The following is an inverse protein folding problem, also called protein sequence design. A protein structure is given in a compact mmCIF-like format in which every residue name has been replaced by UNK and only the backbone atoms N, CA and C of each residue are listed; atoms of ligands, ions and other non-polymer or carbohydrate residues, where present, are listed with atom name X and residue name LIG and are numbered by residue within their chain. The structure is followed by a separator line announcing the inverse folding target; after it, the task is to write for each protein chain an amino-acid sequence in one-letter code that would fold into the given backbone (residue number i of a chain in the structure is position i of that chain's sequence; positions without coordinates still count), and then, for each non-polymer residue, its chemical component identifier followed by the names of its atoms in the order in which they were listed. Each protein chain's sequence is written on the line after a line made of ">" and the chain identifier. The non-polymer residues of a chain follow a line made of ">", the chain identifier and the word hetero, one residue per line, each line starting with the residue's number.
data_IF_949672895679
#
_entry.id   IF_949672895679
#
_cell.length_a   1.000
_cell.length_b   1.000
_cell.length_c   1.000
_cell.angle_alpha   90.00
_cell.angle_beta   90.00
_cell.angle_gamma   90.00
#
_symmetry.space_group_name_H-M   'P 1'
#
loop_
_entity.id
_entity.type
_entity.pdbx_description
1 polymer ?
#
# COMPACT_ATOMS: atom_id res chain seq x y z
N UNK A 1 0.32 19.53 25.82
CA UNK A 1 0.22 20.60 24.18
C UNK A 1 0.75 18.71 23.39
N UNK A 2 -0.26 19.16 22.54
CA UNK A 2 -0.34 17.38 21.51
C UNK A 2 -0.44 18.75 20.13
N UNK A 3 1.25 17.94 19.37
CA UNK A 3 1.97 19.06 18.41
C UNK A 3 0.99 18.89 17.31
N UNK A 4 0.32 19.55 16.83
CA UNK A 4 -0.39 19.75 15.60
C UNK A 4 0.22 18.62 14.51
N UNK A 5 -0.29 17.73 13.99
CA UNK A 5 0.25 17.07 12.97
C UNK A 5 0.30 17.87 12.06
N UNK A 6 1.23 17.92 11.21
CA UNK A 6 1.58 18.90 10.12
C UNK A 6 1.58 17.79 8.89
N UNK A 7 0.89 18.95 7.52
CA UNK A 7 0.86 17.66 6.13
C UNK A 7 1.92 17.37 5.91
N UNK A 8 3.51 17.64 6.16
CA UNK A 8 4.52 16.81 6.57
C UNK A 8 5.00 15.59 6.81
N UNK A 9 4.51 15.85 8.04
CA UNK A 9 4.37 14.55 9.05
C UNK A 9 3.30 13.50 8.25
N UNK A 10 2.13 14.42 7.94
CA UNK A 10 1.12 12.77 6.86
C UNK A 10 1.85 12.39 6.07
N UNK A 11 2.18 13.51 5.07
CA UNK A 11 3.27 12.89 3.77
C UNK A 11 4.39 11.78 4.36
N UNK A 12 5.03 11.93 4.83
CA UNK A 12 5.75 10.94 5.92
C UNK A 12 6.08 10.01 6.21
N UNK A 13 4.49 9.88 6.87
CA UNK A 13 4.02 8.53 7.58
C UNK A 13 2.88 7.83 6.19
N UNK A 14 2.49 8.37 5.11
CA UNK A 14 2.14 7.73 4.25
C UNK A 14 3.25 7.11 3.55
N UNK A 15 4.27 7.59 3.45
CA UNK A 15 5.58 6.93 2.60
C UNK A 15 6.22 5.74 3.97
N UNK A 16 6.11 6.06 4.52
CA UNK A 16 6.28 4.69 5.80
C UNK A 16 5.49 3.72 5.59
N UNK A 17 4.11 4.02 5.27
CA UNK A 17 3.22 2.82 5.12
C UNK A 17 2.96 2.39 3.56
N UNK A 18 3.54 2.75 2.82
CA UNK A 18 3.78 2.39 1.63
C UNK A 18 5.04 1.31 1.70
N UNK A 19 6.04 1.71 2.43
CA UNK A 19 7.72 0.94 2.18
C UNK A 19 7.18 -0.19 3.52
N UNK A 20 6.04 -0.01 4.74
CA UNK A 20 5.87 -1.00 5.04
C UNK A 20 4.95 -2.55 4.19
N UNK A 21 4.41 -2.24 3.75
CA UNK A 21 3.36 -2.88 2.65
C UNK A 21 4.57 -3.35 1.71
N UNK A 22 6.10 -2.75 1.46
CA UNK A 22 6.77 -3.22 0.37
C UNK A 22 7.12 -4.80 1.24
N UNK A 23 7.58 -4.52 2.61
CA UNK A 23 8.32 -4.95 3.51
C UNK A 23 7.41 -6.31 3.32
N UNK A 24 5.86 -6.02 3.63
CA UNK A 24 4.90 -7.17 3.59
C UNK A 24 4.47 -8.04 2.96
N UNK A 25 5.26 -7.59 1.90
CA UNK A 25 4.67 -8.25 -0.02
C UNK A 25 5.90 -9.01 0.02
N UNK A 26 7.24 -9.03 0.64
CA UNK A 26 8.70 -9.48 0.19
C UNK A 26 8.51 -10.64 1.38
N UNK A 27 7.88 -10.27 2.40
CA UNK A 27 7.00 -11.61 3.26
C UNK A 27 5.82 -12.62 2.67
N UNK A 28 5.37 -12.24 1.66
CA UNK A 28 4.28 -13.35 1.03
C UNK A 28 4.83 -14.75 0.41
N UNK A 29 5.80 -14.81 0.20
CA UNK A 29 6.72 -16.33 -0.34
C UNK A 29 6.30 -17.44 1.28
N UNK A 30 6.58 -16.52 2.36
CA UNK A 30 6.50 -17.39 3.34
C UNK A 30 5.46 -17.49 4.54
N UNK A 31 4.56 -16.55 4.43
CA UNK A 31 3.37 -16.02 5.09
C UNK A 31 2.45 -17.41 4.31
N UNK A 32 2.73 -16.92 3.31
CA UNK A 32 1.18 -18.17 2.22
C UNK A 32 2.53 -19.28 1.85
N UNK A 33 3.13 -19.69 2.20
CA UNK A 33 3.85 -20.89 2.28
C UNK A 33 4.11 -21.44 0.40
N UNK A 34 4.13 -20.44 0.00
CA UNK A 34 4.47 -20.07 -2.02
C UNK A 34 5.12 -21.34 -2.03
N UNK A 35 5.92 -22.31 -1.58
CA UNK A 35 6.67 -23.49 -2.15
C UNK A 35 6.01 -24.19 -2.38
N UNK A 36 5.16 -24.29 -1.60
CA UNK A 36 4.05 -25.95 -1.27
C UNK A 36 2.52 -25.50 -2.14
N UNK A 37 2.21 -24.01 -1.74
CA UNK A 37 1.21 -23.83 -2.58
C UNK A 37 0.99 -23.57 -4.25
N UNK A 38 1.70 -22.44 -4.35
CA UNK A 38 1.82 -22.16 -5.66
C UNK A 38 2.25 -22.99 -6.86
N UNK A 39 3.47 -24.12 -6.15
CA UNK A 39 3.65 -24.78 -6.94
C UNK A 39 2.53 -26.48 -7.45
N UNK A 40 1.09 -25.96 -7.13
CA UNK A 40 0.20 -26.49 -7.58
C UNK A 40 -0.35 -25.87 -8.81
N UNK A 41 0.15 -24.46 -9.10
CA UNK A 41 -0.53 -24.11 -10.03
C UNK A 41 0.93 -24.27 -11.35
N UNK A 42 -0.34 -24.42 -12.51
CA UNK A 42 0.68 -24.05 -13.57
C UNK A 42 2.02 -23.53 -13.71
N UNK A 43 3.26 -23.51 -14.82
CA UNK A 43 4.70 -22.54 -14.59
C UNK A 43 3.88 -20.91 -14.83
N UNK A 44 2.95 -20.80 -15.86
CA UNK A 44 2.57 -19.52 -16.61
C UNK A 44 1.99 -18.68 -15.14
N UNK A 45 1.23 -19.19 -14.78
CA UNK A 45 -0.07 -18.64 -13.79
C UNK A 45 0.81 -18.57 -12.11
N UNK A 46 2.14 -19.37 -12.22
CA UNK A 46 2.84 -19.13 -11.33
C UNK A 46 4.00 -18.01 -11.04
N UNK A 47 4.17 -17.93 -12.42
CA UNK A 47 5.43 -16.87 -12.70
C UNK A 47 4.69 -15.44 -12.94
N UNK A 48 3.17 -15.22 -13.25
CA UNK A 48 2.30 -14.33 -12.74
C UNK A 48 1.99 -13.84 -11.53
N UNK A 49 1.90 -14.46 -10.45
CA UNK A 49 2.08 -14.27 -9.42
C UNK A 49 2.74 -13.78 -8.34
N UNK A 50 3.70 -13.95 -9.06
CA UNK A 50 5.21 -13.91 -8.27
C UNK A 50 5.59 -12.66 -9.10
N UNK A 51 5.85 -12.46 -10.47
CA UNK A 51 6.10 -11.15 -10.74
C UNK A 51 5.34 -10.57 -10.67
N UNK A 52 3.76 -10.26 -10.67
CA UNK A 52 2.62 -9.13 -9.81
C UNK A 52 3.27 -8.87 -8.19
N UNK A 53 3.33 -9.95 -7.81
CA UNK A 53 4.07 -9.92 -6.24
C UNK A 53 4.97 -8.55 -6.04
N UNK A 54 6.19 -9.00 -6.87
CA UNK A 54 7.65 -8.13 -6.89
C UNK A 54 7.64 -6.88 -7.48
N UNK A 55 6.59 -6.94 -8.36
CA UNK A 55 6.34 -5.70 -9.14
C UNK A 55 5.32 -4.28 -8.26
N UNK A 56 4.49 -5.09 -7.27
CA UNK A 56 4.25 -4.46 -5.83
C UNK A 56 5.01 -4.06 -4.67
N UNK A 57 5.94 -4.92 -4.96
CA UNK A 57 7.19 -4.77 -3.86
C UNK A 57 8.15 -3.63 -4.24
N UNK A 58 8.34 -3.23 -5.73
CA UNK A 58 8.97 -2.99 -6.25
C UNK A 58 8.07 -0.93 -6.46
N UNK A 59 7.04 -1.10 -6.55
CA UNK A 59 5.88 0.31 -6.97
C UNK A 59 5.90 0.87 -5.77
N UNK A 60 5.25 0.34 -4.13
CA UNK A 60 5.62 0.67 -2.67
C UNK A 60 6.80 0.97 -2.57
N UNK A 61 7.67 0.43 -2.58
CA UNK A 61 9.20 1.17 -2.27
C UNK A 61 9.41 2.07 -2.92
N UNK A 62 8.79 2.28 -3.94
CA UNK A 62 9.52 3.50 -4.88
C UNK A 62 8.69 4.78 -4.76
N UNK A 63 7.40 4.38 -4.59
CA UNK A 63 6.28 5.27 -3.66
C UNK A 63 6.35 5.87 -2.71
N UNK A 64 6.72 4.98 -1.54
CA UNK A 64 6.65 5.14 -0.12
C UNK A 64 8.86 5.86 -0.10
N UNK A 65 9.85 5.54 -0.69
CA UNK A 65 10.63 6.61 -0.39
C UNK A 65 10.27 7.60 -1.04
N UNK A 66 9.82 7.58 -2.50
CA UNK A 66 9.69 9.20 -2.88
C UNK A 66 8.76 10.06 -1.82
N UNK A 67 7.98 9.64 -1.24
CA UNK A 67 6.95 10.19 -1.21
C UNK A 67 7.82 10.77 1.00
N UNK A 68 8.72 9.83 1.20
CA UNK A 68 9.40 10.15 2.69
C UNK A 68 10.57 10.76 2.73
N UNK A 69 11.33 11.39 1.30
CA UNK A 69 12.10 11.59 0.89
C UNK A 69 12.27 13.53 0.67
N UNK A 70 10.67 13.55 0.10
CA UNK A 70 10.69 15.09 0.08
C UNK A 70 9.31 15.16 0.39
N UNK A 71 8.91 15.32 1.41
CA UNK A 71 7.56 15.92 1.60
C UNK A 71 6.67 17.01 1.68
N UNK A 72 7.79 17.80 1.71
CA UNK A 72 7.72 19.60 1.49
C UNK A 72 7.05 19.62 -0.42
N UNK A 73 8.09 18.69 -1.31
CA UNK A 73 7.76 19.29 -2.66
C UNK A 73 6.75 18.46 -3.02
N UNK A 74 6.27 17.23 -2.22
CA UNK A 74 5.00 15.99 -2.37
C UNK A 74 4.01 17.18 -2.18
N UNK A 75 3.93 18.10 -0.97
CA UNK A 75 2.78 18.69 -0.79
C UNK A 75 2.44 20.58 -1.41
N UNK A 76 3.70 20.82 -2.07
CA UNK A 76 3.30 22.42 -2.54
C UNK A 76 3.18 22.03 -4.29
N UNK A 77 3.69 21.16 -4.89
CA UNK A 77 3.70 20.47 -5.85
C UNK A 77 2.35 19.68 -6.53
N UNK A 78 1.71 20.08 -7.72
CA UNK A 78 0.06 20.04 -8.24
C UNK A 78 0.87 18.21 -8.54
N UNK A 79 1.74 17.60 -8.98
CA UNK A 79 2.11 16.64 -9.39
C UNK A 79 2.45 15.91 -8.14
N UNK A 80 3.34 16.01 -7.45
CA UNK A 80 2.99 15.30 -5.62
C UNK A 80 1.71 15.11 -5.51
N UNK A 81 0.59 16.17 -5.52
CA UNK A 81 -0.89 15.92 -4.67
C UNK A 81 -1.53 15.17 -5.67
N UNK A 82 -0.85 15.15 -6.93
CA UNK A 82 -1.39 13.66 -7.69
C UNK A 82 -1.21 12.62 -7.40
N UNK A 83 -0.01 12.42 -6.60
CA UNK A 83 0.14 11.23 -6.49
C UNK A 83 0.17 10.78 -4.92
N UNK A 84 -0.35 11.80 -4.57
CA UNK A 84 -1.25 11.50 -3.03
C UNK A 84 -2.97 11.03 -3.73
N UNK A 85 -3.26 11.79 -4.70
CA UNK A 85 -4.77 10.79 -5.01
C UNK A 85 -4.41 9.34 -5.33
N UNK A 86 -3.74 9.62 -6.20
CA UNK A 86 -3.44 8.05 -6.98
C UNK A 86 -3.27 7.10 -5.57
N UNK A 87 -2.37 7.20 -4.58
CA UNK A 87 -2.44 6.52 -3.29
C UNK A 87 -3.40 6.74 -3.14
N UNK A 88 -4.74 7.36 -2.62
CA UNK A 88 -5.66 7.05 -1.90
C UNK A 88 -6.51 6.19 -2.43
N UNK A 89 -6.56 6.63 -3.97
CA UNK A 89 -7.70 5.61 -4.87
C UNK A 89 -6.80 4.38 -5.12
N UNK A 90 -5.18 3.69 -4.98
CA UNK A 90 -4.93 2.51 -4.89
C UNK A 90 -5.77 1.78 -3.75
N UNK A 91 -5.54 2.40 -2.68
CA UNK A 91 -5.68 1.89 -1.53
C UNK A 91 -7.71 1.73 -1.08
N UNK A 92 -8.05 2.42 -1.75
CA UNK A 92 -9.71 2.18 -1.61
C UNK A 92 -9.90 0.92 -2.37
N UNK A 93 -9.14 1.04 -3.68
CA UNK A 93 -9.73 0.13 -4.54
C UNK A 93 -8.84 -0.99 -3.91
N UNK A 94 -8.20 -1.50 -3.51
CA UNK A 94 -7.64 -2.32 -2.46
C UNK A 94 -8.88 -2.93 -1.71
N UNK A 95 -9.07 -1.91 -0.85
CA UNK A 95 -10.15 -1.99 0.51
C UNK A 95 -11.23 -2.29 -0.29
N UNK A 96 -12.23 -2.05 -1.83
CA UNK A 96 -13.10 -2.13 -2.08
C UNK A 96 -12.83 -3.84 -2.71
N UNK A 97 -11.86 -4.40 -3.09
CA UNK A 97 -11.67 -5.48 -3.58
C UNK A 97 -11.45 -6.71 -2.23
N UNK A 98 -11.36 -6.58 -1.13
CA UNK A 98 -11.40 -7.34 -0.15
C UNK A 98 -12.52 -7.78 0.14
N UNK A 99 -13.81 -7.40 0.19
CA UNK A 99 -14.76 -8.24 0.37
C UNK A 99 -15.01 -9.07 -0.57
N UNK A 100 -14.99 -8.44 -1.59
CA UNK A 100 -14.84 -9.44 -3.00
C UNK A 100 -14.56 -10.77 -3.47
N UNK A 101 -12.84 -10.20 -3.53
CA UNK A 101 -12.23 -11.25 -3.47
C UNK A 101 -11.60 -12.09 -2.17
N UNK A 102 -11.84 -11.85 -1.24
CA UNK A 102 -11.10 -12.81 0.32
C UNK A 102 -12.27 -12.66 0.99
N UNK A 103 -13.30 -12.14 0.87
CA UNK A 103 -14.96 -12.35 2.16
C UNK A 103 -14.31 -11.35 3.24
N UNK A 104 -15.31 -11.07 4.54
CA UNK A 104 -15.02 -10.38 5.58
C UNK A 104 -15.24 -11.40 6.90
N UNK A 105 -15.29 -12.85 6.49
CA UNK A 105 -15.48 -13.43 7.76
C UNK A 105 -14.13 -13.92 8.57
N UNK A 106 -13.48 -13.74 8.01
CA UNK A 106 -11.84 -14.35 8.91
C UNK A 106 -11.03 -12.97 9.28
N UNK A 107 -11.45 -12.85 10.49
CA UNK A 107 -11.03 -11.43 11.54
C UNK A 107 -9.55 -11.11 10.30
N UNK A 108 -8.66 -11.65 10.42
CA UNK A 108 -7.34 -10.71 9.28
C UNK A 108 -7.79 -10.39 7.97
N UNK A 109 -9.16 -11.02 7.49
CA UNK A 109 -9.29 -10.26 6.10
C UNK A 109 -9.99 -8.50 6.64
N UNK A 110 -10.87 -8.82 7.82
CA UNK A 110 -11.51 -7.66 8.46
C UNK A 110 -10.08 -6.22 9.03
N UNK A 111 -9.15 -7.23 9.34
CA UNK A 111 -8.02 -6.32 10.26
C UNK A 111 -7.05 -5.60 8.52
N UNK A 112 -6.75 -6.73 7.66
CA UNK A 112 -6.24 -6.25 6.48
C UNK A 112 -7.07 -4.90 5.92
N UNK A 113 -8.45 -4.83 5.86
CA UNK A 113 -9.24 -4.14 5.36
C UNK A 113 -9.41 -2.89 5.53
N UNK A 114 -9.16 -2.73 7.13
CA UNK A 114 -8.96 -1.59 7.49
C UNK A 114 -7.79 -0.90 7.55
N UNK A 115 -6.63 -2.14 7.42
CA UNK A 115 -5.24 -1.21 7.12
C UNK A 115 -5.32 -0.38 5.79
N UNK A 116 -6.06 -1.14 5.02
CA UNK A 116 -6.14 -0.44 3.53
C UNK A 116 -6.89 0.93 3.87
N UNK A 117 -8.22 0.83 4.17
CA UNK A 117 -8.97 1.74 5.07
C UNK A 117 -8.11 3.04 5.43
N UNK A 118 -7.32 2.95 6.24
CA UNK A 118 -6.47 3.64 6.84
C UNK A 118 -5.18 4.36 6.02
N UNK A 119 -4.51 3.11 4.95
CA UNK A 119 -3.82 3.73 3.93
C UNK A 119 -4.34 4.67 3.07
N UNK A 120 -5.52 4.43 2.33
CA UNK A 120 -6.41 5.41 1.52
C UNK A 120 -6.00 7.05 2.23
N UNK A 121 -6.68 6.70 3.82
CA UNK A 121 -7.05 8.46 4.28
C UNK A 121 -6.03 8.56 4.44
N UNK A 122 -4.46 8.30 5.15
CA UNK A 122 -3.50 8.69 5.39
C UNK A 122 -3.17 9.42 3.93
N UNK A 123 -2.69 8.88 3.10
CA UNK A 123 -2.80 9.35 1.67
C UNK A 123 -3.41 10.68 1.32
N UNK A 124 -4.88 10.39 1.43
CA UNK A 124 -5.99 11.61 1.51
C UNK A 124 -5.80 12.73 1.93
N UNK A 125 -5.58 12.92 3.52
CA UNK A 125 -5.65 13.82 4.17
C UNK A 125 -4.47 15.23 4.22
N UNK A 126 -3.55 14.96 3.61
CA UNK A 126 -2.59 15.74 3.20
C UNK A 126 -2.87 16.30 1.33
N UNK A 127 -3.79 15.24 0.70
CA UNK A 127 -3.84 15.69 -0.42
C UNK A 127 -4.83 17.00 -0.82
N UNK A 128 -5.44 17.20 0.18
CA UNK A 128 -6.56 18.55 0.22
C UNK A 128 -5.27 19.82 0.29
N UNK A 129 -5.53 21.02 -0.59
CA UNK A 129 -4.78 22.30 -0.11
C UNK A 129 -5.35 22.66 0.88
#
# INVERSE_FOLDING_TARGET
>A
MFASVSARDLIAAAGAYDLAFALFHLGFPLIFRWRSRLGKLDPVNRAVVQTLNLMLVFVFAGAGAGLAAKPEVIAADPLGRGLLFLGAGFWLVRAALQPVMFGLRHWASKLIFLVFLAGAALHAAPAWP
#
